data_IF_741572211749
#
_entry.id   IF_741572211749
#
_cell.length_a   1.000
_cell.length_b   1.000
_cell.length_c   1.000
_cell.angle_alpha   90.00
_cell.angle_beta   90.00
_cell.angle_gamma   90.00
#
_symmetry.space_group_name_H-M   'P 1'
#
loop_
_entity.id
_entity.type
_entity.pdbx_description
1 polymer ?
#
# COMPACT_ATOMS: atom_id res chain seq x y z
N UNK A 1 -19.26 -32.44 -0.62
CA UNK A 1 -18.64 -32.42 -1.84
C UNK A 1 -19.64 -31.51 -2.94
N UNK A 2 -20.85 -30.78 -2.48
CA UNK A 2 -21.29 -30.01 -3.52
C UNK A 2 -21.35 -28.82 -3.01
N UNK A 3 -20.75 -28.23 -2.47
CA UNK A 3 -20.04 -26.34 -2.30
C UNK A 3 -19.13 -26.43 -2.69
N UNK A 4 -17.90 -26.39 -3.45
CA UNK A 4 -16.93 -26.38 -3.86
C UNK A 4 -17.02 -25.91 -5.41
N UNK A 5 -18.29 -26.71 -5.96
CA UNK A 5 -18.63 -26.41 -7.21
C UNK A 5 -19.40 -25.41 -7.63
N UNK A 6 -20.24 -24.54 -6.34
CA UNK A 6 -20.83 -23.46 -6.78
C UNK A 6 -19.58 -22.13 -7.29
N UNK A 7 -18.80 -22.05 -6.01
CA UNK A 7 -17.66 -20.80 -6.23
C UNK A 7 -16.82 -20.91 -7.56
N UNK A 8 -16.70 -21.72 -7.65
CA UNK A 8 -15.89 -21.76 -9.27
C UNK A 8 -16.97 -22.02 -10.18
N UNK A 9 -18.25 -21.85 -9.99
CA UNK A 9 -19.18 -21.79 -11.29
C UNK A 9 -19.40 -19.94 -10.85
N UNK A 10 -19.37 -19.63 -10.36
CA UNK A 10 -19.48 -17.47 -9.81
C UNK A 10 -18.36 -17.12 -10.58
N UNK A 11 -17.09 -17.53 -10.74
CA UNK A 11 -15.64 -17.08 -11.66
C UNK A 11 -16.15 -17.10 -13.11
N UNK A 12 -16.78 -18.03 -13.24
CA UNK A 12 -16.96 -17.96 -15.18
C UNK A 12 -17.70 -17.47 -15.85
N UNK A 13 -19.24 -17.44 -14.69
CA UNK A 13 -20.41 -16.47 -15.01
C UNK A 13 -20.27 -14.72 -15.14
N UNK A 14 -18.85 -14.22 -14.36
CA UNK A 14 -18.75 -13.03 -14.94
C UNK A 14 -18.22 -12.39 -16.60
N UNK A 15 -18.06 -13.09 -16.82
CA UNK A 15 -17.16 -13.05 -18.73
C UNK A 15 -18.43 -12.01 -19.51
N UNK A 16 -19.77 -11.36 -19.06
CA UNK A 16 -20.70 -10.77 -19.71
C UNK A 16 -21.05 -9.52 -19.23
N UNK A 17 -20.66 -8.94 -18.18
CA UNK A 17 -21.37 -7.76 -18.23
C UNK A 17 -20.24 -7.02 -17.22
N UNK A 18 -20.07 -5.88 -17.56
CA UNK A 18 -18.71 -4.40 -17.53
C UNK A 18 -17.81 -4.71 -16.77
N UNK A 19 -16.69 -5.18 -17.12
CA UNK A 19 -15.43 -5.01 -16.77
C UNK A 19 -14.95 -3.22 -16.55
N UNK A 20 -15.10 -3.14 -15.21
CA UNK A 20 -14.66 -1.83 -15.00
C UNK A 20 -13.47 -2.20 -13.76
N UNK A 21 -11.98 -1.83 -14.23
CA UNK A 21 -10.80 -2.00 -13.32
C UNK A 21 -11.58 -1.84 -11.63
N UNK A 22 -11.01 -2.54 -10.60
CA UNK A 22 -10.77 -2.49 -9.16
C UNK A 22 -9.57 -1.59 -8.78
N UNK A 23 -8.76 -1.23 -9.37
CA UNK A 23 -7.40 -0.49 -9.27
C UNK A 23 -7.12 0.84 -9.38
N UNK A 24 -8.43 1.31 -10.16
CA UNK A 24 -8.28 2.55 -10.35
C UNK A 24 -8.89 3.56 -9.40
N UNK A 25 -9.29 2.88 -8.06
CA UNK A 25 -10.32 3.29 -7.14
C UNK A 25 -9.82 4.26 -6.03
N UNK A 26 -8.70 3.65 -5.66
CA UNK A 26 -7.36 3.39 -4.35
C UNK A 26 -6.84 4.89 -4.07
N UNK A 27 -6.82 5.36 -5.58
CA UNK A 27 -6.44 6.95 -5.07
C UNK A 27 -7.27 7.91 -5.05
N UNK A 28 -7.89 8.30 -5.12
CA UNK A 28 -9.19 8.79 -5.32
C UNK A 28 -9.71 10.05 -4.05
N UNK A 29 -8.82 9.76 -2.86
CA UNK A 29 -8.97 10.21 -1.53
C UNK A 29 -8.63 11.80 -1.39
N UNK A 30 -9.09 13.07 -1.23
CA UNK A 30 -9.14 14.27 -1.35
C UNK A 30 -9.81 15.11 -0.40
N UNK A 31 -8.84 16.08 0.42
CA UNK A 31 -7.40 16.16 0.95
C UNK A 31 -7.22 14.65 1.00
N UNK A 32 -5.68 14.23 0.69
CA UNK A 32 -4.77 13.36 1.34
C UNK A 32 -3.63 13.77 1.68
N UNK A 33 -3.33 14.38 3.43
CA UNK A 33 -2.31 15.17 3.59
C UNK A 33 -1.17 14.56 3.22
N UNK A 34 -0.21 15.76 2.53
CA UNK A 34 0.70 15.95 2.17
C UNK A 34 0.97 14.62 0.58
N UNK A 35 0.58 13.62 0.22
CA UNK A 35 0.34 12.94 -0.91
C UNK A 35 -0.36 13.50 -2.28
N UNK A 36 -0.32 13.16 -3.38
CA UNK A 36 -0.83 13.29 -4.53
C UNK A 36 -2.34 12.78 -4.31
N UNK A 37 -2.97 13.81 -5.14
CA UNK A 37 -4.28 13.40 -4.99
C UNK A 37 -5.13 14.16 -6.22
N UNK A 38 -6.34 14.02 -6.50
CA UNK A 38 -7.18 14.74 -7.37
C UNK A 38 -6.61 16.05 -7.90
N UNK A 39 -6.22 17.05 -6.63
CA UNK A 39 -5.89 18.26 -6.27
C UNK A 39 -4.68 18.79 -6.99
N UNK A 40 -3.95 17.93 -6.17
CA UNK A 40 -2.21 17.92 -5.80
C UNK A 40 -1.17 17.13 -7.02
N UNK A 41 -0.53 17.64 -7.71
CA UNK A 41 0.78 16.96 -7.81
C UNK A 41 2.01 17.60 -7.73
N UNK A 42 2.94 16.43 -7.92
CA UNK A 42 4.26 17.08 -7.87
C UNK A 42 5.01 17.36 -9.31
N UNK A 43 5.88 17.83 -9.40
CA UNK A 43 6.57 18.24 -10.85
C UNK A 43 6.61 17.17 -11.71
N UNK A 44 7.21 15.86 -11.12
CA UNK A 44 7.59 14.99 -12.22
C UNK A 44 6.53 13.54 -12.02
N UNK A 45 5.23 13.70 -10.92
CA UNK A 45 4.60 12.67 -10.53
C UNK A 45 3.15 13.32 -10.21
N UNK A 46 1.97 12.38 -11.00
CA UNK A 46 0.62 13.37 -11.51
C UNK A 46 -0.17 11.90 -10.80
N UNK A 47 -1.57 12.62 -10.48
CA UNK A 47 -2.62 11.63 -10.15
C UNK A 47 -2.97 10.19 -11.42
N UNK A 48 -2.70 10.88 -12.37
CA UNK A 48 -2.50 10.21 -13.82
C UNK A 48 -2.01 9.58 -13.93
N UNK A 49 -0.81 9.12 -12.95
CA UNK A 49 0.19 8.00 -13.73
C UNK A 49 -0.10 7.06 -12.37
N UNK A 50 -0.53 7.48 -11.21
CA UNK A 50 -0.89 6.36 -10.37
C UNK A 50 -2.15 5.69 -10.50
N UNK A 51 -3.12 6.10 -10.98
CA UNK A 51 -4.59 5.74 -12.55
C UNK A 51 -3.44 4.49 -13.57
N UNK A 52 -2.77 4.88 -14.27
CA UNK A 52 -2.11 4.21 -15.18
C UNK A 52 -1.73 2.97 -14.42
N UNK A 53 -0.64 2.93 -13.88
CA UNK A 53 -0.07 2.08 -13.12
C UNK A 53 -0.99 0.88 -12.51
N UNK A 54 -2.28 1.67 -11.62
CA UNK A 54 -3.20 0.82 -11.02
C UNK A 54 -3.80 -0.44 -12.01
N UNK A 55 -3.58 0.12 -13.51
CA UNK A 55 -4.18 -0.66 -14.54
C UNK A 55 -3.49 -1.58 -15.13
N UNK A 56 -2.25 -1.20 -14.91
CA UNK A 56 -1.22 -2.10 -15.78
C UNK A 56 -0.90 -3.36 -14.84
N UNK A 57 -1.03 -3.14 -13.69
CA UNK A 57 -0.63 -3.83 -12.74
C UNK A 57 -1.73 -4.88 -12.39
N UNK A 58 -3.17 -5.00 -12.92
CA UNK A 58 -4.51 -5.45 -12.73
C UNK A 58 -3.93 -6.98 -13.39
N UNK A 59 -3.87 -7.42 -14.23
CA UNK A 59 -2.99 -8.74 -14.91
C UNK A 59 -2.36 -9.54 -13.69
N UNK A 60 -1.11 -8.63 -13.24
CA UNK A 60 -0.61 -9.47 -12.33
C UNK A 60 -1.14 -9.96 -11.17
N UNK A 61 -2.28 -9.12 -10.57
CA UNK A 61 -3.12 -9.29 -9.41
C UNK A 61 -3.75 -10.55 -9.79
N UNK A 62 -4.44 -10.78 -10.87
CA UNK A 62 -5.47 -11.68 -11.56
C UNK A 62 -4.19 -13.00 -11.79
N UNK A 63 -2.99 -13.05 -11.90
CA UNK A 63 -2.16 -14.34 -11.87
C UNK A 63 -2.02 -14.73 -10.34
N UNK A 64 -1.88 -13.71 -9.82
CA UNK A 64 -1.61 -13.86 -7.96
C UNK A 64 -3.22 -14.61 -7.45
N UNK A 65 -4.35 -14.17 -7.80
CA UNK A 65 -5.34 -15.12 -7.52
C UNK A 65 -5.18 -16.14 -7.99
N UNK A 66 -4.41 -16.81 -8.25
CA UNK A 66 -4.63 -17.79 -9.25
C UNK A 66 -3.54 -18.44 -8.84
N UNK A 67 -2.35 -18.23 -8.43
CA UNK A 67 -1.07 -19.07 -7.82
C UNK A 67 -0.40 -19.18 -8.67
N UNK A 68 -0.10 -18.99 -9.78
CA UNK A 68 0.65 -19.52 -10.84
C UNK A 68 2.30 -18.88 -11.00
N UNK A 69 2.38 -17.41 -10.22
CA UNK A 69 3.90 -17.53 -10.37
C UNK A 69 4.19 -17.40 -8.76
N UNK A 70 5.59 -17.80 -8.54
CA UNK A 70 5.84 -16.45 -6.96
C UNK A 70 5.99 -15.44 -6.80
N UNK A 71 6.21 -15.11 -5.64
CA UNK A 71 5.61 -13.89 -5.36
C UNK A 71 6.57 -12.65 -6.04
N UNK A 72 7.68 -12.77 -5.65
CA UNK A 72 9.13 -11.96 -6.52
C UNK A 72 9.01 -12.00 -7.92
N UNK A 73 8.64 -12.89 -8.32
CA UNK A 73 8.29 -12.44 -10.05
C UNK A 73 7.24 -11.99 -10.49
N UNK A 74 5.71 -11.88 -9.56
CA UNK A 74 4.88 -10.91 -9.55
C UNK A 74 4.96 -9.94 -9.94
N UNK A 75 5.82 -9.67 -8.41
CA UNK A 75 6.74 -8.33 -7.75
C UNK A 75 6.99 -7.41 -8.87
N UNK A 76 8.39 -8.22 -9.10
CA UNK A 76 8.54 -7.50 -10.42
C UNK A 76 7.93 -6.89 -11.75
N UNK A 77 7.48 -8.54 -12.09
CA UNK A 77 6.44 -8.13 -13.48
C UNK A 77 5.46 -7.20 -12.84
N UNK A 78 4.82 -7.33 -12.24
CA UNK A 78 4.10 -5.56 -11.55
C UNK A 78 4.67 -4.14 -11.78
N UNK A 79 5.66 -4.47 -11.10
CA UNK A 79 6.83 -3.01 -11.21
C UNK A 79 6.96 -2.61 -12.82
N UNK A 80 7.62 -3.30 -13.57
CA UNK A 80 7.98 -3.25 -14.64
C UNK A 80 6.98 -2.94 -15.62
N UNK A 81 5.88 -3.66 -15.59
CA UNK A 81 4.52 -3.32 -16.07
C UNK A 81 4.07 -1.84 -16.06
N UNK A 82 4.17 -1.37 -14.87
CA UNK A 82 3.79 -0.46 -14.37
C UNK A 82 4.71 1.09 -14.84
N UNK A 83 6.12 0.75 -14.77
CA UNK A 83 7.10 2.03 -15.28
C UNK A 83 6.74 1.63 -17.14
N UNK A 84 5.78 0.75 -17.95
CA UNK A 84 6.25 1.07 -18.97
C UNK A 84 5.24 1.82 -19.69
N UNK A 85 4.00 2.03 -18.52
CA UNK A 85 2.73 2.95 -18.81
C UNK A 85 2.65 4.37 -18.42
N UNK A 86 3.59 4.65 -17.30
CA UNK A 86 3.86 6.42 -16.89
C UNK A 86 5.43 6.32 -16.84
N UNK A 87 5.37 7.73 -16.89
CA UNK A 87 6.95 7.89 -16.42
C UNK A 87 6.97 9.06 -15.22
N UNK A 88 6.61 8.91 -13.81
CA UNK A 88 6.02 9.45 -12.83
C UNK A 88 6.96 9.10 -11.45
N UNK A 89 7.65 7.95 -12.24
CA UNK A 89 8.69 7.33 -10.99
C UNK A 89 7.97 6.20 -10.13
N UNK A 90 8.14 6.17 -8.86
CA UNK A 90 7.51 5.38 -8.02
C UNK A 90 6.14 5.94 -7.54
N UNK A 91 5.12 4.78 -8.13
CA UNK A 91 3.44 4.91 -7.75
C UNK A 91 2.65 4.34 -6.69
N UNK A 92 3.83 2.95 -6.70
CA UNK A 92 3.01 1.75 -5.43
C UNK A 92 3.85 0.85 -5.47
N UNK A 93 4.70 0.99 -5.48
CA UNK A 93 5.92 -0.29 -5.05
C UNK A 93 6.04 -0.81 -3.67
N UNK A 94 5.45 0.15 -2.49
CA UNK A 94 5.01 -0.15 -0.75
C UNK A 94 3.76 -1.00 -1.03
N UNK A 95 2.86 -0.54 -1.82
CA UNK A 95 1.39 -0.98 -2.01
C UNK A 95 1.37 -2.32 -2.81
N UNK A 96 2.43 -2.77 -3.51
CA UNK A 96 2.48 -3.97 -4.61
C UNK A 96 3.10 -4.98 -3.67
N UNK A 97 3.63 -4.66 -2.82
CA UNK A 97 4.34 -5.55 -1.49
C UNK A 97 3.42 -5.82 -0.61
N UNK A 98 2.19 -5.30 -0.44
CA UNK A 98 1.08 -5.45 0.54
C UNK A 98 0.07 -6.03 -0.14
N UNK A 99 -0.31 -5.77 -1.34
CA UNK A 99 -1.91 -6.07 -2.24
C UNK A 99 -1.67 -7.61 -2.52
N UNK A 100 0.06 -7.74 -3.35
CA UNK A 100 0.39 -9.06 -4.14
C UNK A 100 -0.01 -10.57 -2.92
N UNK A 101 0.67 -10.60 -2.11
CA UNK A 101 0.50 -11.54 -0.93
C UNK A 101 -1.18 -11.36 -0.27
N UNK A 102 -1.49 -10.21 -0.22
CA UNK A 102 -3.05 -10.99 0.11
C UNK A 102 -4.08 -10.73 -0.99
N UNK A 103 -3.71 -10.72 -2.44
CA UNK A 103 -4.47 -11.35 -3.63
C UNK A 103 -3.71 -12.94 -3.66
N UNK A 104 -3.13 -13.26 -3.52
CA UNK A 104 -2.69 -14.86 -3.38
C UNK A 104 -3.47 -15.49 -2.20
N UNK A 105 -3.56 -14.34 -1.11
CA UNK A 105 -4.53 -14.96 0.00
C UNK A 105 -5.92 -14.49 0.26
N UNK A 106 -6.22 -14.14 -0.85
CA UNK A 106 -7.91 -13.83 -0.79
C UNK A 106 -8.54 -13.14 -0.01
N UNK A 107 -7.35 -11.81 0.19
CA UNK A 107 -7.99 -11.21 1.25
C UNK A 107 -7.64 -11.81 2.61
N UNK A 108 -6.79 -12.94 3.50
CA UNK A 108 -6.84 -13.82 4.40
C UNK A 108 -5.68 -13.03 5.14
N UNK A 109 -5.31 -12.44 5.90
CA UNK A 109 -4.01 -11.59 6.40
C UNK A 109 -2.80 -13.13 7.18
N UNK A 110 -3.73 -13.56 7.86
CA UNK A 110 -3.11 -15.12 8.27
C UNK A 110 -2.79 -15.59 6.89
N UNK A 111 -3.44 -16.12 6.15
CA UNK A 111 -3.07 -16.87 4.67
C UNK A 111 -1.74 -16.10 4.16
N UNK A 112 -1.96 -14.86 4.24
CA UNK A 112 -1.10 -13.71 3.16
C UNK A 112 0.38 -14.12 4.10
N UNK A 113 0.58 -14.32 5.62
CA UNK A 113 1.66 -14.37 6.10
C UNK A 113 2.21 -15.71 5.89
N UNK A 114 1.75 -16.59 6.23
CA UNK A 114 2.04 -18.16 6.11
C UNK A 114 2.92 -18.08 3.90
N UNK A 115 1.95 -16.97 3.49
CA UNK A 115 2.70 -17.23 1.70
C UNK A 115 4.05 -16.24 1.73
N UNK A 116 3.79 -15.51 2.71
CA UNK A 116 5.51 -14.52 2.71
C UNK A 116 6.37 -15.40 3.11
N UNK A 117 6.39 -15.77 4.74
CA UNK A 117 7.09 -17.00 4.69
C UNK A 117 7.71 -17.45 4.35
N UNK A 118 7.29 -18.25 3.37
CA UNK A 118 7.49 -19.65 2.24
C UNK A 118 8.40 -18.90 1.00
N UNK A 119 8.40 -17.52 0.80
CA UNK A 119 9.22 -17.05 -0.24
C UNK A 119 10.79 -17.82 -0.01
N UNK A 120 11.02 -17.33 -1.51
CA UNK A 120 12.41 -18.22 -1.22
C UNK A 120 13.88 -16.92 -1.45
N UNK A 121 14.97 -17.11 -1.80
CA UNK A 121 16.01 -16.55 -2.31
C UNK A 121 15.66 -15.63 -3.73
N UNK A 122 15.44 -16.53 -4.58
CA UNK A 122 14.43 -16.07 -5.69
C UNK A 122 13.44 -15.22 -5.87
N UNK A 123 12.65 -14.89 -5.27
CA UNK A 123 11.65 -14.19 -4.24
C UNK A 123 12.49 -13.05 -4.03
N UNK A 124 13.74 -12.91 -3.60
CA UNK A 124 14.46 -12.10 -2.65
C UNK A 124 15.19 -11.34 -3.94
N UNK A 125 15.83 -12.10 -4.84
CA UNK A 125 16.48 -11.08 -5.91
C UNK A 125 15.74 -10.64 -6.94
N UNK A 126 14.50 -11.19 -7.22
CA UNK A 126 13.42 -10.41 -8.26
C UNK A 126 13.01 -9.17 -7.27
N UNK A 127 12.96 -9.03 -5.93
CA UNK A 127 12.60 -8.07 -5.34
C UNK A 127 13.45 -7.29 -5.30
N UNK A 128 14.86 -6.80 -5.18
CA UNK A 128 15.90 -6.57 -5.99
C UNK A 128 16.01 -5.85 -7.36
N UNK A 129 15.73 -6.27 -8.49
CA UNK A 129 15.32 -6.01 -9.28
C UNK A 129 14.26 -5.53 -9.15
N UNK A 130 13.44 -5.99 -8.87
CA UNK A 130 11.92 -4.54 -9.06
C UNK A 130 12.54 -3.25 -8.29
N UNK A 131 13.03 -3.55 -7.55
CA UNK A 131 13.28 -2.38 -6.50
C UNK A 131 14.48 -1.53 -7.18
N UNK A 132 15.54 -2.37 -8.38
CA UNK A 132 16.19 -1.51 -9.22
C UNK A 132 15.57 -0.49 -10.43
N UNK A 133 14.20 -0.87 -10.27
CA UNK A 133 13.62 -0.40 -11.75
C UNK A 133 12.57 0.96 -11.39
N UNK A 134 12.01 0.33 -9.73
CA UNK A 134 11.08 1.16 -9.15
C UNK A 134 11.45 2.20 -9.15
N UNK A 135 12.85 3.06 -8.85
CA UNK A 135 13.08 4.57 -8.58
C UNK A 135 12.84 4.53 -7.36
N UNK A 136 12.78 3.79 -5.63
CA UNK A 136 12.33 4.02 -4.33
C UNK A 136 13.22 4.70 -3.96
N UNK A 137 13.03 5.33 -2.93
CA UNK A 137 13.74 6.07 -1.85
C UNK A 137 13.56 4.86 -1.21
N UNK A 138 14.98 4.41 -0.11
CA UNK A 138 15.04 3.64 1.03
C UNK A 138 15.90 4.39 2.16
N UNK A 139 15.61 3.39 3.43
CA UNK A 139 16.90 4.20 4.09
C UNK A 139 18.53 3.85 3.86
N UNK A 140 19.44 4.01 3.90
CA UNK A 140 20.97 3.54 3.78
C UNK A 140 21.53 2.99 5.16
N UNK A 141 21.42 1.48 4.51
CA UNK A 141 21.41 0.35 5.62
C UNK A 141 23.20 0.25 5.07
N UNK A 142 23.59 -0.24 6.13
CA UNK A 142 25.41 -0.68 5.96
C UNK A 142 25.65 -2.28 5.26
N UNK A 143 24.24 -2.79 5.40
CA UNK A 143 24.60 -4.82 5.00
C UNK A 143 22.86 -4.60 4.28
N UNK A 144 23.12 -5.55 2.78
CA UNK A 144 22.29 -5.78 1.79
C UNK A 144 21.59 -4.89 1.45
N UNK A 145 22.29 -3.18 1.25
CA UNK A 145 21.20 -2.51 0.92
C UNK A 145 21.23 -2.69 -0.35
N UNK A 146 19.79 -2.48 -0.89
CA UNK A 146 18.75 -2.20 -2.42
C UNK A 146 19.79 -1.35 -3.18
N UNK A 147 20.29 -0.54 -2.81
CA UNK A 147 21.56 0.05 -3.99
C UNK A 147 23.14 -0.61 -4.11
N UNK A 148 23.06 -1.54 -3.11
CA UNK A 148 24.18 -2.36 -3.47
C UNK A 148 24.39 -3.43 -4.58
N UNK A 149 25.20 -3.28 -5.45
CA UNK A 149 25.19 -3.85 -6.38
C UNK A 149 25.67 -5.10 -6.79
N UNK A 150 26.16 -5.58 -5.31
CA UNK A 150 26.46 -7.29 -5.07
C UNK A 150 25.19 -7.64 -4.11
N UNK A 151 24.62 -6.90 -3.58
CA UNK A 151 23.40 -7.42 -2.57
C UNK A 151 23.16 -8.65 -3.21
N UNK A 152 22.51 -9.07 -4.39
CA UNK A 152 22.01 -10.08 -4.82
C UNK A 152 23.04 -11.20 -4.91
N UNK A 153 24.37 -11.10 -4.87
CA UNK A 153 25.56 -12.24 -4.74
C UNK A 153 25.31 -12.53 -3.39
N UNK A 154 25.59 -11.57 -2.35
CA UNK A 154 25.50 -12.12 -0.98
C UNK A 154 24.28 -12.80 -0.71
N UNK A 155 22.74 -12.65 -1.24
CA UNK A 155 21.70 -12.96 -0.79
C UNK A 155 21.41 -14.01 -1.22
N UNK A 156 22.27 -14.57 -2.27
CA UNK A 156 22.26 -16.24 -3.64
C UNK A 156 23.32 -16.75 -2.32
N UNK A 157 24.55 -16.53 -2.22
CA UNK A 157 25.75 -16.82 -1.34
C UNK A 157 24.92 -17.29 0.09
N UNK A 158 24.56 -16.25 0.53
CA UNK A 158 23.87 -16.48 1.66
C UNK A 158 22.45 -17.66 2.14
N UNK A 159 21.84 -17.93 0.87
CA UNK A 159 20.82 -18.12 0.87
C UNK A 159 19.88 -17.16 1.30
N UNK A 160 19.73 -16.33 1.83
CA UNK A 160 18.25 -15.24 2.20
C UNK A 160 17.44 -15.68 1.66
N UNK A 161 16.03 -15.72 2.36
CA UNK A 161 14.76 -15.62 1.98
C UNK A 161 14.37 -14.23 1.50
N UNK A 162 13.50 -14.00 1.27
CA UNK A 162 12.45 -12.37 1.00
C UNK A 162 12.30 -11.95 2.46
N UNK A 163 11.41 -13.15 2.78
CA UNK A 163 10.83 -13.23 4.13
C UNK A 163 11.95 -12.39 5.60
N UNK A 164 12.98 -13.65 5.44
CA UNK A 164 14.51 -13.02 5.85
C UNK A 164 14.96 -11.38 5.95
N UNK A 165 14.88 -10.89 4.71
CA UNK A 165 15.30 -9.70 4.45
C UNK A 165 14.50 -8.80 4.95
N UNK A 166 12.58 -8.59 5.38
CA UNK A 166 11.87 -8.74 5.79
C UNK A 166 12.15 -8.21 7.68
N UNK A 167 12.43 -9.24 8.04
CA UNK A 167 12.42 -9.55 9.13
C UNK A 167 13.99 -8.56 9.71
N UNK A 168 14.68 -8.13 8.69
CA UNK A 168 16.26 -7.75 8.57
C UNK A 168 15.53 -5.89 9.04
N UNK A 169 14.56 -5.57 8.00
CA UNK A 169 13.96 -4.52 7.58
C UNK A 169 12.68 -4.02 8.55
N UNK A 170 12.21 -4.76 9.52
CA UNK A 170 10.71 -4.20 10.29
C UNK A 170 11.20 -3.32 11.10
N UNK A 171 12.54 -3.54 11.53
CA UNK A 171 12.38 -2.26 12.80
C UNK A 171 12.60 -0.74 12.26
N UNK A 172 12.87 -0.58 11.14
CA UNK A 172 12.78 0.68 10.41
C UNK A 172 12.17 1.03 9.20
N UNK A 173 11.70 -0.18 8.58
CA UNK A 173 10.37 -0.37 7.69
C UNK A 173 8.74 -0.71 8.18
N UNK A 174 8.11 -0.07 7.94
CA UNK A 174 6.50 -0.87 8.25
C UNK A 174 6.30 -1.21 7.15
N UNK A 175 6.11 -1.45 5.96
CA UNK A 175 5.94 -2.34 4.95
C UNK A 175 6.54 -4.04 5.10
N UNK A 176 7.64 -3.84 5.58
CA UNK A 176 8.19 -4.89 6.27
C UNK A 176 7.87 -5.63 7.28
N UNK A 177 7.60 -4.70 8.19
CA UNK A 177 6.98 -4.87 10.04
C UNK A 177 5.39 -5.01 9.24
N UNK A 178 4.56 -5.37 8.89
CA UNK A 178 3.39 -5.35 8.02
C UNK A 178 3.87 -7.03 8.06
N UNK A 179 4.63 -7.32 7.06
CA UNK A 179 4.79 -8.72 6.78
C UNK A 179 5.14 -9.61 7.51
N UNK A 180 5.98 -8.99 8.48
CA UNK A 180 6.45 -9.99 9.99
C UNK A 180 5.71 -10.30 11.10
N UNK A 181 4.46 -9.53 11.04
CA UNK A 181 3.48 -9.52 12.32
C UNK A 181 2.24 -9.42 11.86
N UNK A 182 1.73 -9.99 10.72
CA UNK A 182 0.60 -10.17 10.11
C UNK A 182 -0.36 -9.12 9.66
N UNK A 183 0.06 -8.10 9.30
CA UNK A 183 -0.45 -7.07 8.40
C UNK A 183 -0.95 -6.31 9.55
N UNK A 184 -0.46 -5.95 11.14
CA UNK A 184 -1.38 -5.20 12.13
C UNK A 184 -1.90 -4.21 11.65
N UNK A 185 -1.75 -3.04 10.94
CA UNK A 185 -1.74 -1.91 10.47
C UNK A 185 -3.17 -1.86 9.37
N UNK A 186 -2.63 -3.01 8.51
CA UNK A 186 -3.85 -2.94 7.49
C UNK A 186 -4.76 -3.17 8.00
N UNK A 187 -4.85 -4.82 8.79
CA UNK A 187 -6.59 -4.92 9.48
C UNK A 187 -6.74 -3.98 10.56
N UNK A 188 -6.03 -3.09 11.15
CA UNK A 188 -6.97 -1.87 11.99
C UNK A 188 -7.34 -0.76 10.81
N UNK A 189 -6.91 -0.53 9.54
CA UNK A 189 -7.05 0.54 8.66
C UNK A 189 -8.80 -0.41 7.75
N UNK A 190 -8.47 -1.59 7.79
CA UNK A 190 -9.68 -2.24 7.02
C UNK A 190 -10.93 -2.46 8.57
N UNK A 191 -10.74 -2.51 9.49
CA UNK A 191 -11.51 -2.29 10.48
C UNK A 191 -11.61 -0.86 10.66
N UNK A 192 -11.30 0.25 10.52
CA UNK A 192 -11.72 1.68 10.58
C UNK A 192 -12.59 2.28 9.51
N UNK A 193 -11.93 1.14 8.33
CA UNK A 193 -12.89 1.89 6.79
C UNK A 193 -14.51 1.13 6.87
N UNK A 194 -14.19 -0.06 7.38
CA UNK A 194 -15.37 -0.42 8.02
C UNK A 194 -16.63 0.02 8.81
N UNK A 195 -15.28 0.53 9.82
CA UNK A 195 -16.66 1.27 10.96
C UNK A 195 -16.90 2.60 10.25
N UNK A 196 -16.80 3.39 9.49
CA UNK A 196 -16.65 4.55 8.88
C UNK A 196 -17.65 4.49 7.67
N UNK A 197 -17.57 3.14 7.17
CA UNK A 197 -18.40 2.77 6.05
C UNK A 197 -19.88 2.32 6.93
N UNK A 198 -20.33 1.81 7.68
CA UNK A 198 -21.24 1.23 8.35
C UNK A 198 -22.81 1.66 7.76
N UNK A 199 -22.82 3.14 8.17
CA UNK A 199 -23.92 4.13 7.07
C UNK A 199 -23.79 3.85 5.85
N UNK A 200 -25.12 3.52 5.45
CA UNK A 200 -25.33 3.55 3.94
C UNK A 200 -25.39 4.69 2.87
N UNK A 201 -24.92 6.14 3.78
CA UNK A 201 -25.00 7.71 3.24
C UNK A 201 -23.68 7.49 3.80
N UNK A 202 -22.60 6.82 3.92
CA UNK A 202 -21.39 6.97 4.54
C UNK A 202 -20.52 7.57 2.93
N UNK A 203 -20.33 9.27 3.53
CA UNK A 203 -19.39 9.23 2.31
C UNK A 203 -17.57 8.41 2.30
N UNK A 204 -17.67 7.75 1.28
CA UNK A 204 -15.85 6.81 1.24
C UNK A 204 -14.74 7.89 0.95
N UNK A 205 -15.01 8.78 0.47
CA UNK A 205 -13.79 9.59 0.95
C UNK A 205 -13.22 10.21 2.14
N UNK A 206 -14.83 10.65 2.77
CA UNK A 206 -14.63 11.06 4.60
C UNK A 206 -14.06 10.10 5.30
N UNK A 207 -14.63 8.35 5.10
CA UNK A 207 -14.22 7.24 5.52
C UNK A 207 -12.45 6.99 5.17
N UNK A 208 -12.36 7.65 4.48
CA UNK A 208 -10.86 7.03 4.09
C UNK A 208 -9.61 8.26 4.49
N UNK A 209 -10.16 9.63 4.63
CA UNK A 209 -9.33 10.91 5.07
C UNK A 209 -9.35 10.11 6.53
N UNK A 210 -10.28 10.21 7.23
CA UNK A 210 -11.03 9.67 8.79
C UNK A 210 -9.48 8.37 9.01
N UNK A 211 -9.50 7.67 8.31
CA UNK A 211 -8.97 6.48 8.45
C UNK A 211 -7.68 6.64 8.17
N UNK A 212 -7.13 7.69 7.08
CA UNK A 212 -5.69 7.70 7.16
C UNK A 212 -4.78 8.60 8.33
N UNK A 213 -5.66 9.10 8.52
CA UNK A 213 -5.20 10.23 10.15
C UNK A 213 -5.19 9.17 11.11
N UNK A 214 -6.21 8.60 11.48
CA UNK A 214 -6.41 7.69 12.16
C UNK A 214 -5.29 6.18 12.63
N UNK A 215 -4.64 6.22 11.13
CA UNK A 215 -3.75 5.11 10.95
C UNK A 215 -2.47 6.00 11.22
N UNK A 216 -2.05 7.28 10.87
CA UNK A 216 -0.63 8.33 10.68
C UNK A 216 -0.60 8.61 12.22
N UNK A 217 -1.66 9.05 13.26
CA UNK A 217 -1.08 9.58 14.47
C UNK A 217 -0.59 8.41 15.38
N UNK A 218 -0.81 6.85 14.91
CA UNK A 218 -0.59 5.48 15.68
C UNK A 218 0.71 5.54 15.34
N UNK A 219 1.65 5.41 14.24
CA UNK A 219 3.39 5.30 14.57
C UNK A 219 3.61 6.46 13.57
N UNK A 220 5.01 6.61 13.51
CA UNK A 220 5.33 7.63 13.06
C UNK A 220 5.73 7.22 11.66
N UNK A 221 5.77 7.67 10.51
CA UNK A 221 5.22 7.23 9.12
C UNK A 221 6.89 6.87 8.63
N UNK A 222 7.24 5.74 8.01
CA UNK A 222 8.94 5.65 8.14
C UNK A 222 9.06 6.17 6.53
N UNK A 223 7.85 6.22 5.63
CA UNK A 223 8.72 6.92 4.46
C UNK A 223 9.37 8.64 4.61
N UNK A 224 8.26 8.68 6.15
CA UNK A 224 8.63 10.25 6.46
C UNK A 224 10.36 10.51 7.05
N UNK A 225 10.18 9.50 8.04
CA UNK A 225 11.77 9.23 8.50
C UNK A 225 12.80 9.26 7.44
N UNK A 226 12.53 8.48 6.54
CA UNK A 226 13.54 8.28 5.19
C UNK A 226 13.53 9.41 4.34
N UNK A 227 12.96 9.87 4.05
CA UNK A 227 13.01 11.28 3.52
C UNK A 227 13.35 12.93 4.44
N UNK A 228 13.01 12.70 5.57
CA UNK A 228 13.34 13.80 6.17
C UNK A 228 13.66 13.14 7.69
N UNK A 229 13.07 13.25 8.56
CA UNK A 229 13.91 12.57 9.60
C UNK A 229 12.89 12.08 10.78
N UNK A 230 12.96 11.55 11.93
CA UNK A 230 12.14 10.66 12.87
C UNK A 230 11.49 11.96 13.38
N UNK A 231 12.03 13.14 14.30
CA UNK A 231 11.68 14.02 14.61
C UNK A 231 10.32 15.15 13.83
N UNK A 232 10.45 14.88 12.14
CA UNK A 232 9.38 15.22 11.22
C UNK A 232 8.14 14.78 11.21
N UNK A 233 8.62 13.14 11.37
CA UNK A 233 7.75 12.07 11.43
C UNK A 233 6.74 12.28 12.58
N UNK A 234 7.37 12.05 13.99
CA UNK A 234 6.93 12.14 15.25
C UNK A 234 5.89 13.58 14.69
N UNK A 235 6.13 14.38 14.55
CA UNK A 235 5.16 15.78 14.35
C UNK A 235 4.04 15.83 13.46
N UNK A 236 4.20 14.98 12.46
CA UNK A 236 3.30 14.79 11.49
C UNK A 236 2.31 13.97 12.22
N UNK A 237 2.39 12.54 13.04
CA UNK A 237 1.51 12.01 13.50
C UNK A 237 1.01 12.87 15.05
N UNK A 238 1.66 14.20 15.42
CA UNK A 238 1.21 14.74 15.96
C UNK A 238 -0.20 15.41 15.91
N UNK A 239 0.13 16.30 14.38
CA UNK A 239 -0.67 16.72 14.28
C UNK A 239 -1.88 16.50 13.48
N UNK A 240 -1.69 15.01 13.21
CA UNK A 240 -3.20 13.96 12.59
C UNK A 240 -3.95 13.70 14.15
N UNK A 241 -2.97 13.48 15.17
CA UNK A 241 -3.96 12.94 16.13
C UNK A 241 -4.46 14.38 16.59
N UNK A 242 -4.35 15.33 16.82
CA UNK A 242 -4.97 16.75 16.91
C UNK A 242 -6.11 17.07 16.35
N UNK A 243 -5.54 16.71 14.83
CA UNK A 243 -6.89 16.84 13.73
C UNK A 243 -7.94 15.43 14.19
N UNK A 244 -7.64 14.69 14.47
CA UNK A 244 -8.78 13.56 14.83
C UNK A 244 -9.21 13.80 16.16
N UNK A 245 -8.81 14.28 17.21
CA UNK A 245 -9.63 14.78 18.63
C UNK A 245 -10.29 16.20 18.14
N UNK A 246 -10.04 17.16 16.96
CA UNK A 246 -10.82 17.80 16.68
C UNK A 246 -12.23 17.31 15.87
N UNK A 247 -12.07 16.32 15.19
CA UNK A 247 -12.97 15.58 14.23
C UNK A 247 -14.18 14.95 14.65
N UNK A 248 -13.43 14.57 16.51
CA UNK A 248 -14.52 13.83 17.38
C UNK A 248 -15.61 14.65 18.13
N UNK A 249 -14.93 16.14 18.38
CA UNK A 249 -15.33 17.47 18.84
C UNK A 249 -16.53 17.86 18.08
N UNK A 250 -16.23 18.01 16.80
CA UNK A 250 -16.62 19.50 16.15
C UNK A 250 -17.61 18.61 15.11
N UNK A 251 -17.53 17.12 14.29
CA UNK A 251 -17.45 16.93 13.47
C UNK A 251 -16.58 17.37 12.07
N UNK A 252 -16.72 15.63 10.91
CA UNK A 252 -15.37 16.29 10.14
C UNK A 252 -15.82 17.09 9.36
N UNK A 253 -16.72 17.93 8.90
CA UNK A 253 -17.46 18.65 8.09
C UNK A 253 -16.64 20.22 8.83
N UNK A 254 -16.67 20.32 9.52
CA UNK A 254 -16.13 21.45 10.45
C UNK A 254 -14.99 21.37 10.61
N UNK A 255 -14.19 20.08 10.87
CA UNK A 255 -12.38 19.89 10.91
C UNK A 255 -12.04 20.32 9.50
N UNK A 256 -12.94 20.10 8.21
CA UNK A 256 -12.24 19.60 6.68
C UNK A 256 -11.10 21.24 6.56
N UNK A 257 -11.67 22.52 7.07
CA UNK A 257 -10.57 23.82 6.69
C UNK A 257 -8.99 23.12 7.69
N UNK A 258 -9.16 22.64 8.95
CA UNK A 258 -7.70 22.03 9.20
C UNK A 258 -7.02 21.26 8.36
N UNK A 259 -8.02 19.98 7.91
CA UNK A 259 -7.09 19.01 7.16
C UNK A 259 -6.87 19.66 6.08
N UNK A 260 -7.17 20.16 5.15
CA UNK A 260 -6.91 21.27 3.76
C UNK A 260 -5.67 22.22 4.63
N UNK A 261 -5.44 22.79 5.68
CA UNK A 261 -4.40 23.36 6.23
C UNK A 261 -3.39 22.75 6.44
N UNK A 262 -3.06 20.95 6.92
CA UNK A 262 -2.36 20.12 6.98
C UNK A 262 -1.91 19.62 6.05
N UNK A 263 -2.51 19.62 5.06
CA UNK A 263 -2.46 18.90 3.56
C UNK A 263 -1.64 20.03 3.13
N UNK A 264 -1.63 21.34 2.51
CA UNK A 264 -0.88 22.36 1.95
C UNK A 264 0.40 22.46 3.08
N UNK A 265 0.36 22.56 4.66
CA UNK A 265 1.15 22.42 4.75
C UNK A 265 2.37 21.56 4.88
N UNK A 266 1.80 20.04 4.54
CA UNK A 266 2.64 18.99 4.56
C UNK A 266 3.09 18.91 2.42
N UNK A 267 2.03 19.46 2.13
CA UNK A 267 2.59 19.44 0.64
C UNK A 267 4.04 20.66 0.38
N UNK A 268 3.86 21.94 0.86
CA UNK A 268 4.89 23.12 0.65
C UNK A 268 5.79 22.45 1.40
N UNK A 269 6.04 21.68 2.64
CA UNK A 269 7.30 21.01 3.11
C UNK A 269 8.10 20.04 2.54
N UNK A 270 6.99 19.10 1.58
CA UNK A 270 7.34 18.14 0.58
C UNK A 270 7.17 16.53 1.51
N UNK A 271 6.33 16.84 2.59
CA UNK A 271 6.24 15.39 3.61
C UNK A 271 5.29 14.89 3.03
N UNK A 272 5.78 13.69 2.63
CA UNK A 272 4.41 12.49 2.22
C UNK A 272 4.53 11.64 3.22
N UNK A 273 3.68 11.41 3.70
CA UNK A 273 3.25 9.95 4.86
C UNK A 273 2.93 8.52 3.70
N UNK A 274 4.57 8.36 3.05
CA UNK A 274 3.93 7.38 1.95
C UNK A 274 3.27 5.84 2.25
N UNK A 275 4.02 5.53 3.28
CA UNK A 275 3.59 4.21 4.12
C UNK A 275 2.35 4.08 4.87
N UNK A 276 1.92 5.08 5.44
CA UNK A 276 0.41 5.45 5.50
C UNK A 276 -0.10 5.08 4.42
N UNK A 277 0.22 5.71 3.32
CA UNK A 277 -0.68 5.50 2.16
C UNK A 277 -0.70 4.38 1.67
N UNK A 278 0.12 3.67 1.37
CA UNK A 278 0.35 2.17 1.40
C UNK A 278 -0.50 1.10 1.85
N UNK A 279 -0.40 1.43 3.49
CA UNK A 279 -1.56 0.76 4.60
C UNK A 279 -2.74 0.74 4.25
N UNK A 280 -3.02 2.39 3.87
CA UNK A 280 -4.93 2.79 3.54
C UNK A 280 -4.78 1.79 2.27
N UNK A 281 -4.48 2.21 1.10
CA UNK A 281 -4.74 0.83 0.22
C UNK A 281 -4.70 -0.71 0.56
N UNK A 282 -3.70 -0.65 0.97
CA UNK A 282 -4.21 -2.16 1.43
C UNK A 282 -5.09 -2.63 2.53
N UNK A 283 -5.80 -1.49 3.20
CA UNK A 283 -7.13 -1.75 4.15
C UNK A 283 -8.43 -1.37 2.97
N UNK A 284 -8.17 -0.53 2.17
CA UNK A 284 -9.26 -0.33 0.89
C UNK A 284 -9.23 -1.95 0.06
N UNK A 285 -8.35 -2.34 -0.51
CA UNK A 285 -8.73 -3.65 -0.85
C UNK A 285 -9.15 -4.52 -0.23
N UNK A 286 -8.84 -4.96 0.92
CA UNK A 286 -9.46 -5.88 2.27
C UNK A 286 -11.38 -5.53 2.43
N UNK A 287 -11.14 -4.16 2.30
CA UNK A 287 -13.44 -3.56 2.05
C UNK A 287 -13.70 -3.85 0.95
N UNK A 288 -13.25 -3.55 -0.49
CA UNK A 288 -13.46 -3.94 -1.17
C UNK A 288 -13.63 -5.55 -1.46
N UNK A 289 -12.74 -6.18 -0.94
CA UNK A 289 -13.07 -7.89 -1.30
C UNK A 289 -13.74 -8.52 -0.11
N UNK A 290 -14.31 -7.39 0.70
CA UNK A 290 -15.43 -7.74 2.03
C UNK A 290 -16.55 -7.41 1.53
N UNK A 291 -16.69 -7.15 0.16
CA UNK A 291 -17.91 -6.95 -0.99
C UNK A 291 -18.48 -5.64 -0.60
N UNK A 292 -17.92 -4.35 0.09
CA UNK A 292 -18.50 -3.34 -0.06
C UNK A 292 -18.71 -2.19 -0.83
N UNK A 293 -19.87 -1.52 -1.25
CA UNK A 293 -20.46 -1.55 -2.72
C UNK A 293 -21.10 0.21 -2.20
N UNK A 294 -19.89 1.13 -2.89
CA UNK A 294 -20.51 2.56 -3.20
C UNK A 294 -21.66 3.16 -4.59
#
# INVERSE_FOLDING_TARGET
>A
MVLQSKQALFLTRQRARHNRPLTHRVHRTTPKPGNIDREHNYPDTRYEHFLASAIATYPHFAEAARKRKNLGNLLHDAVAESNKWQHGGNTHFGALILLLPLAMAEGNTVKAHEIVKKTTTEDAIHFYQAFKEADVNVPKVSKLSLHDQNATIEIHREKKTLYQLMQIAETYDEIAREWTHRFPLTREAHKLLVNHTKNQNADINEAIVQTYLEILKTEPDTFIQTKHNRKTAIQTSKQAANIINQIKKEGYANTLPEIKKFDTHLLSEKINPGSTADIIIAGLFLLLLGGYRY
#
